data_IF_773480611773
#
_entry.id   IF_773480611773
#
_cell.length_a   1.000
_cell.length_b   1.000
_cell.length_c   1.000
_cell.angle_alpha   90.00
_cell.angle_beta   90.00
_cell.angle_gamma   90.00
#
_symmetry.space_group_name_H-M   'P 1'
#
loop_
_entity.id
_entity.type
_entity.pdbx_description
1 polymer ?
#
# COMPACT_ATOMS: atom_id res chain seq x y z
N UNK A 1 9.15 -6.85 -17.51
CA UNK A 1 7.73 -7.12 -16.87
C UNK A 1 7.54 -6.79 -16.13
N UNK A 2 5.73 -6.61 -15.78
CA UNK A 2 5.36 -6.39 -14.00
C UNK A 2 5.90 -7.45 -13.43
N UNK A 3 6.23 -8.96 -13.63
CA UNK A 3 6.59 -9.82 -13.00
C UNK A 3 8.10 -9.50 -12.40
N UNK A 4 8.75 -9.01 -13.51
CA UNK A 4 10.12 -9.11 -13.00
C UNK A 4 9.88 -7.68 -11.55
N UNK A 5 9.33 -6.74 -11.84
CA UNK A 5 9.35 -5.67 -10.82
C UNK A 5 8.91 -6.69 -9.50
N UNK A 6 7.88 -7.32 -9.63
CA UNK A 6 7.14 -8.20 -8.70
C UNK A 6 8.32 -9.16 -7.72
N UNK A 7 8.99 -10.13 -8.91
CA UNK A 7 10.28 -11.01 -7.89
C UNK A 7 11.31 -10.00 -7.83
N UNK A 8 11.28 -8.81 -7.76
CA UNK A 8 12.46 -8.05 -7.18
C UNK A 8 12.67 -7.57 -6.40
N UNK A 9 11.07 -7.12 -5.70
CA UNK A 9 10.37 -7.14 -4.58
C UNK A 9 9.84 -7.95 -3.06
N UNK A 10 9.66 -9.44 -3.82
CA UNK A 10 9.17 -10.19 -3.43
C UNK A 10 10.51 -10.89 -2.48
N UNK A 11 11.93 -11.26 -3.65
CA UNK A 11 13.19 -11.56 -3.33
C UNK A 11 13.84 -11.16 -2.07
N UNK A 12 13.72 -9.85 -1.81
CA UNK A 12 14.28 -9.02 -0.76
C UNK A 12 13.41 -8.93 0.45
N UNK A 13 13.75 -9.27 1.49
CA UNK A 13 12.89 -8.39 3.34
C UNK A 13 13.28 -6.86 2.95
N UNK A 14 14.14 -6.47 2.42
CA UNK A 14 13.75 -4.95 1.92
C UNK A 14 14.56 -4.85 0.52
N UNK A 15 13.48 -4.67 -0.59
CA UNK A 15 13.95 -3.94 -1.21
C UNK A 15 15.46 -2.85 -1.08
N UNK A 16 16.62 -2.58 -1.40
CA UNK A 16 17.35 -1.79 -1.29
C UNK A 16 16.66 -0.37 -1.41
N UNK A 17 17.31 0.78 -0.96
CA UNK A 17 17.01 2.01 -1.34
C UNK A 17 17.58 2.34 -2.68
N UNK A 18 18.25 1.44 -2.93
CA UNK A 18 18.84 1.62 -4.45
C UNK A 18 17.92 1.18 -5.43
N UNK A 19 17.26 -0.31 -5.25
CA UNK A 19 16.26 -0.81 -5.85
C UNK A 19 14.96 -0.23 -5.68
N UNK A 20 14.09 0.24 -4.95
CA UNK A 20 13.43 1.34 -4.95
C UNK A 20 13.26 2.70 -5.36
N UNK A 21 14.54 3.16 -5.53
CA UNK A 21 14.82 4.54 -5.85
C UNK A 21 14.81 4.08 -7.77
N UNK A 22 14.95 2.54 -8.29
CA UNK A 22 15.71 2.45 -9.69
C UNK A 22 13.93 2.05 -9.75
N UNK A 23 13.25 1.34 -9.17
CA UNK A 23 11.84 1.35 -9.41
C UNK A 23 10.96 2.34 -9.76
N UNK A 24 11.26 3.47 -9.07
CA UNK A 24 10.81 4.90 -8.73
C UNK A 24 10.81 5.47 -10.24
N UNK A 25 12.03 5.88 -10.93
CA UNK A 25 12.66 6.59 -11.86
C UNK A 25 12.18 6.10 -13.12
N UNK A 26 12.08 4.24 -12.93
CA UNK A 26 11.73 3.73 -14.52
C UNK A 26 9.99 3.51 -14.61
N UNK A 27 9.46 4.46 -13.46
CA UNK A 27 8.06 4.32 -13.59
C UNK A 27 7.03 3.38 -13.12
N UNK A 28 8.00 2.49 -12.41
CA UNK A 28 7.50 1.26 -11.84
C UNK A 28 5.83 1.38 -11.09
N UNK A 29 6.23 2.54 -10.07
CA UNK A 29 4.91 2.78 -9.53
C UNK A 29 3.79 2.82 -10.25
N UNK A 30 3.59 3.95 -11.30
CA UNK A 30 3.06 4.02 -12.20
C UNK A 30 2.57 2.57 -12.79
N UNK A 31 3.34 2.09 -13.82
CA UNK A 31 3.04 0.23 -13.90
C UNK A 31 1.61 -0.26 -12.76
N UNK A 32 2.34 -0.25 -11.39
CA UNK A 32 1.53 -0.78 -10.54
C UNK A 32 0.05 -0.29 -10.29
N UNK A 33 0.02 1.02 -10.35
CA UNK A 33 -1.18 1.99 -10.37
C UNK A 33 -2.03 1.09 -11.75
N UNK A 34 -1.60 1.85 -12.80
CA UNK A 34 -2.04 0.96 -14.01
C UNK A 34 -2.48 0.06 -13.98
N UNK A 35 -2.01 -0.90 -13.20
CA UNK A 35 -2.61 -2.58 -12.85
C UNK A 35 -3.25 -2.66 -12.36
N UNK A 36 -3.65 -1.90 -10.95
CA UNK A 36 -4.45 -1.92 -10.27
C UNK A 36 -5.98 -1.07 -10.62
N UNK A 37 -6.04 -0.26 -11.24
CA UNK A 37 -6.97 0.03 -12.19
C UNK A 37 -7.36 -0.37 -13.56
N UNK A 38 -6.52 -1.44 -13.53
CA UNK A 38 -7.47 -2.01 -14.93
C UNK A 38 -8.24 -2.72 -14.84
N UNK A 39 -9.42 -3.16 -15.60
CA UNK A 39 -10.30 -4.16 -16.09
C UNK A 39 -9.92 -5.11 -16.45
N UNK A 40 -8.59 -5.38 -17.21
CA UNK A 40 -8.01 -6.84 -16.98
C UNK A 40 -7.86 -7.33 -15.82
N UNK A 41 -7.56 -6.77 -14.44
CA UNK A 41 -6.49 -7.32 -13.61
C UNK A 41 -7.99 -7.40 -12.32
N UNK A 42 -8.89 -6.81 -12.68
CA UNK A 42 -10.36 -6.44 -11.36
C UNK A 42 -10.51 -7.60 -10.73
N UNK A 43 -10.07 -8.92 -11.60
CA UNK A 43 -10.65 -10.38 -10.88
C UNK A 43 -9.11 -11.21 -10.76
N UNK A 44 -8.57 -10.57 -10.55
CA UNK A 44 -7.04 -11.40 -10.21
C UNK A 44 -6.68 -11.04 -8.67
N UNK A 45 -6.74 -11.79 -7.75
CA UNK A 45 -6.56 -11.21 -6.45
C UNK A 45 -4.79 -11.33 -6.10
N UNK A 46 -4.51 -12.17 -7.05
CA UNK A 46 -2.84 -12.20 -6.80
C UNK A 46 -2.21 -11.17 -7.80
N UNK A 47 -2.17 -10.43 -8.76
CA UNK A 47 -2.08 -9.33 -9.56
C UNK A 47 -2.37 -7.74 -8.64
N UNK A 48 -3.39 -7.93 -7.85
CA UNK A 48 -3.88 -6.61 -7.49
C UNK A 48 -2.91 -7.10 -5.93
N UNK A 49 -3.12 -7.95 -4.94
CA UNK A 49 -2.37 -8.07 -4.05
C UNK A 49 -0.71 -7.90 -4.18
N UNK A 50 -0.21 -8.81 -4.99
CA UNK A 50 0.97 -8.06 -5.26
C UNK A 50 1.62 -6.42 -5.76
N UNK A 51 0.57 -5.78 -6.17
CA UNK A 51 0.67 -4.64 -7.10
C UNK A 51 0.50 -4.25 -5.21
N UNK A 52 -0.39 -4.00 -4.69
CA UNK A 52 -0.40 -3.15 -3.73
C UNK A 52 0.43 -3.57 -2.42
N UNK A 53 1.03 -4.31 -2.45
CA UNK A 53 2.07 -4.52 -1.20
C UNK A 53 3.43 -3.94 -2.08
N UNK A 54 3.75 -4.36 -3.30
CA UNK A 54 4.70 -3.57 -4.05
C UNK A 54 4.57 -1.74 -3.95
N UNK A 55 4.10 -1.35 -4.15
CA UNK A 55 3.44 0.03 -3.80
C UNK A 55 3.43 0.51 -2.12
N UNK A 56 3.43 -0.41 -1.32
CA UNK A 56 3.79 -0.13 0.02
C UNK A 56 5.11 -0.17 0.54
N UNK A 57 5.89 -1.02 -0.21
CA UNK A 57 6.85 -0.76 -0.12
C UNK A 57 7.99 0.13 -1.07
N UNK A 58 7.51 0.80 -1.62
CA UNK A 58 7.69 1.91 -2.39
C UNK A 58 7.64 3.16 -1.70
N UNK A 59 6.78 3.01 -0.50
CA UNK A 59 6.97 4.15 0.40
C UNK A 59 7.78 3.84 1.59
N UNK A 60 7.85 3.05 1.91
CA UNK A 60 9.36 2.64 3.20
C UNK A 60 9.78 3.70 3.63
N UNK A 61 9.78 4.28 4.81
CA UNK A 61 10.43 5.60 5.38
C UNK A 61 12.01 4.93 5.38
N UNK A 62 13.09 4.96 4.15
CA UNK A 62 14.00 4.45 4.46
C UNK A 62 15.11 5.21 3.38
N UNK A 63 15.61 5.71 3.43
CA UNK A 63 16.78 6.90 3.05
C UNK A 63 16.63 8.23 2.44
N UNK A 64 17.23 9.02 1.89
CA UNK A 64 17.11 10.38 1.48
C UNK A 64 16.34 10.57 0.68
N UNK A 65 15.18 9.48 -0.09
CA UNK A 65 14.05 9.96 -1.22
C UNK A 65 12.76 9.49 -0.17
N UNK A 66 12.87 9.26 0.41
CA UNK A 66 11.50 8.44 1.10
C UNK A 66 10.54 9.47 0.86
N UNK A 67 10.73 11.02 1.06
CA UNK A 67 9.83 12.02 0.90
C UNK A 67 9.32 12.05 -0.40
N UNK A 68 10.00 12.20 -1.13
CA UNK A 68 10.36 12.48 -2.56
C UNK A 68 9.48 10.94 -3.23
N UNK A 69 9.57 9.90 -2.94
CA UNK A 69 8.72 8.81 -3.06
C UNK A 69 7.77 8.93 -2.96
N UNK A 70 6.99 9.36 -1.94
CA UNK A 70 5.82 9.89 -0.99
C UNK A 70 4.98 10.63 -1.72
N UNK A 71 5.20 11.78 -1.85
CA UNK A 71 5.18 12.78 -2.57
C UNK A 71 4.63 12.38 -4.49
N UNK A 72 5.69 11.66 -4.66
CA UNK A 72 4.86 10.93 -6.17
C UNK A 72 3.60 9.96 -6.15
N UNK A 73 3.93 9.64 -5.24
CA UNK A 73 2.91 8.28 -4.74
C UNK A 73 1.42 9.03 -4.55
N UNK A 74 1.41 10.36 -3.68
CA UNK A 74 0.21 10.67 -3.05
C UNK A 74 0.11 11.84 -4.49
N UNK A 75 0.87 12.26 -5.74
CA UNK A 75 0.28 12.90 -6.72
C UNK A 75 -0.64 11.68 -7.63
N UNK A 76 0.17 10.87 -7.93
CA UNK A 76 -0.77 10.02 -8.26
C UNK A 76 -2.08 9.26 -7.87
N UNK A 77 -2.25 9.47 -6.53
CA UNK A 77 -3.18 8.74 -5.85
C UNK A 77 -3.04 7.63 -5.43
N UNK A 78 -2.07 7.29 -5.33
CA UNK A 78 -1.57 5.80 -4.78
C UNK A 78 -2.78 5.64 -2.90
N UNK A 79 -2.86 6.17 -2.00
CA UNK A 79 -3.76 5.72 -1.19
C UNK A 79 -4.88 5.22 -1.59
N UNK A 80 -5.79 5.90 -2.61
CA UNK A 80 -7.11 5.74 -2.78
C UNK A 80 -7.14 4.77 -3.66
N UNK A 81 -5.79 4.49 -4.52
CA UNK A 81 -6.16 3.02 -5.17
C UNK A 81 -6.46 2.19 -4.36
N UNK A 82 -5.31 1.51 -3.48
CA UNK A 82 -5.22 0.86 -2.35
C UNK A 82 -6.75 0.79 -1.47
N UNK A 83 -7.36 1.89 -1.17
CA UNK A 83 -8.77 2.04 -0.63
C UNK A 83 -9.53 1.22 -1.20
N UNK A 84 -9.95 1.51 -2.54
CA UNK A 84 -10.47 1.37 -3.92
C UNK A 84 -10.57 -0.49 -4.03
N UNK A 85 -9.62 -1.00 -4.18
CA UNK A 85 -9.03 -2.14 -4.29
C UNK A 85 -9.60 -2.93 -2.93
N UNK A 86 -9.19 -2.60 -1.96
CA UNK A 86 -9.74 -3.36 -0.52
C UNK A 86 -10.88 -3.19 -0.59
N UNK A 87 -12.00 -2.08 -0.95
CA UNK A 87 -13.51 -1.98 -0.55
C UNK A 87 -14.22 -2.93 -1.86
N UNK A 88 -13.44 -3.52 -2.84
CA UNK A 88 -13.92 -3.84 -4.48
C UNK A 88 -14.76 -4.98 -3.72
N UNK A 89 -16.37 -5.43 -3.90
CA UNK A 89 -17.54 -5.86 -3.83
C UNK A 89 -16.91 -7.87 -3.18
N UNK A 90 -15.87 -8.03 -4.44
CA UNK A 90 -15.50 -9.61 -4.96
C UNK A 90 -14.39 -9.99 -3.78
N UNK A 91 -13.85 -8.80 -3.25
CA UNK A 91 -12.42 -9.31 -2.59
C UNK A 91 -12.64 -8.81 -1.29
N UNK A 92 -13.87 -8.39 -0.83
CA UNK A 92 -14.37 -7.90 0.63
C UNK A 92 -13.90 -9.03 1.61
N UNK A 93 -13.57 -10.65 1.52
CA UNK A 93 -13.27 -11.77 2.32
C UNK A 93 -12.59 -11.92 1.51
N UNK A 94 -11.60 -11.36 1.01
CA UNK A 94 -10.37 -12.21 0.05
C UNK A 94 -8.74 -12.12 0.85
N UNK A 95 -8.50 -12.84 1.77
CA UNK A 95 -7.65 -12.35 3.13
C UNK A 95 -6.13 -11.88 2.40
N UNK A 96 -5.69 -12.19 1.74
CA UNK A 96 -4.24 -11.80 0.45
C UNK A 96 -4.74 -10.17 -0.11
N UNK A 97 -5.90 -9.82 -0.76
CA UNK A 97 -6.10 -8.48 -0.89
C UNK A 97 -6.22 -7.68 0.44
N UNK A 98 -7.12 -7.89 1.16
CA UNK A 98 -7.24 -7.72 2.52
C UNK A 98 -5.52 -7.22 3.45
N UNK A 99 -5.15 -8.14 3.57
CA UNK A 99 -3.49 -8.42 4.17
C UNK A 99 -2.72 -7.12 3.44
N UNK A 100 -2.35 -7.31 1.96
CA UNK A 100 -1.62 -6.52 1.40
C UNK A 100 -1.92 -5.01 1.34
N UNK A 101 -3.20 -4.93 1.23
CA UNK A 101 -3.51 -3.40 0.92
C UNK A 101 -3.41 -2.86 2.65
N UNK A 102 -3.71 -3.81 3.53
CA UNK A 102 -3.49 -3.04 5.06
C UNK A 102 -2.20 -2.84 5.35
N UNK A 103 -1.13 -3.42 4.40
CA UNK A 103 0.67 -3.48 4.56
C UNK A 103 0.71 -2.18 4.34
N UNK A 104 0.33 -2.60 2.90
CA UNK A 104 0.19 -1.35 2.22
C UNK A 104 0.55 0.28 2.81
N UNK A 105 -1.09 0.39 3.12
CA UNK A 105 -1.43 1.78 3.93
C UNK A 105 -0.54 1.89 5.24
N UNK A 106 0.03 0.43 5.93
CA UNK A 106 0.78 1.17 6.96
C UNK A 106 2.34 1.44 6.69
N UNK A 107 2.27 0.97 5.36
CA UNK A 107 4.25 1.65 4.68
C UNK A 107 3.71 3.18 4.32
N UNK A 108 2.43 3.61 3.86
CA UNK A 108 2.44 4.46 3.32
C UNK A 108 2.19 5.62 4.78
N UNK A 109 1.91 5.40 6.13
CA UNK A 109 1.69 5.81 6.98
C UNK A 109 2.85 6.26 7.92
N UNK A 110 4.05 5.71 7.26
CA UNK A 110 5.32 5.76 7.98
C UNK A 110 5.64 5.12 9.51
N UNK A 111 6.87 5.82 9.70
CA UNK A 111 7.06 5.23 11.18
C UNK A 111 6.22 6.09 12.31
N UNK A 112 6.15 5.48 13.49
CA UNK A 112 5.53 6.61 14.61
C UNK A 112 6.10 7.76 14.82
N UNK A 113 7.87 7.37 14.51
CA UNK A 113 8.71 8.99 14.82
C UNK A 113 8.67 9.65 13.92
N UNK A 114 7.84 9.27 12.47
CA UNK A 114 8.21 10.45 11.25
C UNK A 114 6.92 11.48 11.32
N UNK A 115 7.40 12.62 11.89
CA UNK A 115 7.23 14.04 11.64
C UNK A 115 7.43 14.61 10.61
N UNK A 116 7.69 14.00 9.61
CA UNK A 116 8.10 14.93 8.20
C UNK A 116 6.41 15.28 7.35
N UNK A 117 7.36 16.36 6.75
CA UNK A 117 5.87 16.82 5.97
C UNK A 117 5.05 15.87 5.19
N UNK A 118 5.67 15.16 4.25
CA UNK A 118 5.13 14.16 3.14
C UNK A 118 4.22 12.76 3.96
N UNK A 119 5.25 12.39 4.97
CA UNK A 119 4.21 11.54 6.01
C UNK A 119 3.14 11.60 6.47
N UNK A 120 2.80 13.05 7.22
CA UNK A 120 1.61 13.56 7.46
C UNK A 120 0.76 13.67 6.53
N UNK A 121 0.97 14.25 5.19
CA UNK A 121 0.40 14.53 4.19
C UNK A 121 -0.46 13.04 3.34
N UNK A 122 0.41 12.00 3.42
CA UNK A 122 -0.22 10.48 3.60
C UNK A 122 -1.26 10.05 4.53
N UNK A 123 -0.83 10.03 5.49
CA UNK A 123 -2.04 9.84 6.61
C UNK A 123 -3.31 10.63 6.53
N UNK A 124 -3.01 11.72 6.58
CA UNK A 124 -4.36 12.40 5.95
C UNK A 124 -5.31 12.23 5.03
N UNK A 125 -4.46 12.19 3.73
CA UNK A 125 -4.78 11.67 2.43
C UNK A 125 -5.75 10.15 2.99
N UNK A 126 -4.85 9.84 3.16
CA UNK A 126 -5.47 7.92 3.52
C UNK A 126 -6.87 7.99 4.54
N UNK A 127 -6.89 8.72 5.71
CA UNK A 127 -8.02 9.39 6.44
C UNK A 127 -9.08 9.59 5.96
N UNK A 128 -9.07 11.01 5.19
CA UNK A 128 -9.45 11.90 3.80
C UNK A 128 -10.07 11.05 2.92
N UNK A 129 -9.72 9.57 2.30
CA UNK A 129 -10.33 9.05 1.32
C UNK A 129 -11.35 7.56 2.55
N UNK A 130 -10.96 7.29 3.81
CA UNK A 130 -12.15 6.47 4.39
C UNK A 130 -10.97 5.55 4.79
N UNK A 131 -9.94 5.34 4.44
CA UNK A 131 -8.61 4.44 4.52
C UNK A 131 -8.81 3.31 6.33
N UNK A 132 -9.32 4.45 6.75
CA UNK A 132 -9.91 3.58 8.44
C UNK A 132 -10.76 2.95 8.26
N UNK A 133 -11.76 3.43 7.39
CA UNK A 133 -13.12 2.86 8.14
C UNK A 133 -13.19 1.42 6.88
N UNK A 134 -12.27 1.51 5.68
CA UNK A 134 -11.89 0.44 4.71
C UNK A 134 -11.19 -0.66 6.08
N UNK A 135 -10.03 -0.44 6.50
CA UNK A 135 -9.51 -1.06 7.53
C UNK A 135 -10.32 -1.52 8.42
N UNK A 136 -11.28 -1.16 9.10
CA UNK A 136 -12.27 -1.18 10.00
C UNK A 136 -13.29 -2.90 9.24
N UNK A 137 -13.97 -2.21 7.93
CA UNK A 137 -14.47 -3.00 7.31
C UNK A 137 -13.40 -4.26 6.77
N UNK A 138 -12.61 -4.58 6.19
CA UNK A 138 -11.42 -5.36 6.26
C UNK A 138 -11.24 -6.52 7.63
N UNK A 139 -11.23 -5.94 8.70
CA UNK A 139 -11.18 -6.35 9.57
C UNK A 139 -12.17 -7.11 9.96
N UNK A 140 -13.52 -6.68 9.86
CA UNK A 140 -15.09 -7.22 10.25
C UNK A 140 -14.73 -8.68 9.41
N UNK A 141 -15.07 -8.54 8.41
CA UNK A 141 -15.09 -9.20 7.15
C UNK A 141 -14.10 -10.45 7.53
N UNK A 142 -13.50 -10.07 7.93
CA UNK A 142 -11.83 -11.53 8.05
C UNK A 142 -12.02 -11.34 9.63
N UNK A 143 -13.06 -11.57 10.49
CA UNK A 143 -12.96 -11.72 11.71
C UNK A 143 -11.60 -12.42 12.74
N UNK A 144 -11.78 -13.51 11.86
CA UNK A 144 -11.05 -15.10 12.67
C UNK A 144 -9.97 -15.13 11.84
N UNK A 145 -9.10 -13.97 11.11
CA UNK A 145 -8.19 -14.46 10.50
C UNK A 145 -7.05 -13.47 11.48
N UNK A 146 -6.32 -14.07 11.99
CA UNK A 146 -4.99 -13.41 13.12
C UNK A 146 -4.46 -12.16 11.92
N UNK A 147 -3.99 -12.70 11.55
CA UNK A 147 -2.98 -11.50 10.31
C UNK A 147 -3.42 -10.64 10.28
N UNK A 148 -5.31 -10.32 9.15
CA UNK A 148 -5.95 -9.38 9.45
C UNK A 148 -5.98 -8.45 10.21
N UNK A 149 -6.30 -8.98 11.55
CA UNK A 149 -6.71 -8.07 12.68
C UNK A 149 -5.48 -7.39 13.03
N UNK A 150 -3.98 -8.07 13.36
CA UNK A 150 -3.01 -7.99 13.68
C UNK A 150 -2.67 -6.40 12.97
N UNK A 151 -2.50 -7.01 11.57
CA UNK A 151 -2.04 -6.02 10.26
C UNK A 151 -3.31 -4.95 10.12
N UNK A 152 -4.02 -4.92 10.26
CA UNK A 152 -5.10 -4.04 10.76
C UNK A 152 -5.20 -2.87 11.50
N UNK A 153 -4.97 -3.55 12.99
CA UNK A 153 -4.04 -3.09 13.83
C UNK A 153 -2.90 -2.09 13.54
N UNK A 154 -1.94 -2.82 13.53
CA UNK A 154 -1.13 -1.93 13.05
C UNK A 154 -1.12 -0.52 12.14
N UNK A 155 -1.61 -0.94 11.30
CA UNK A 155 -2.38 0.06 10.05
C UNK A 155 -2.88 1.17 10.47
N UNK A 156 -3.77 0.98 11.61
CA UNK A 156 -4.96 2.02 12.28
C UNK A 156 -3.92 2.80 13.38
N UNK A 157 -3.34 2.56 14.03
CA UNK A 157 -2.02 2.52 15.13
C UNK A 157 -1.26 3.61 13.92
N UNK A 158 -1.16 3.22 13.43
CA UNK A 158 -0.35 4.26 12.19
C UNK A 158 -0.82 5.80 11.96
N UNK A 159 -2.20 5.15 11.18
CA UNK A 159 -3.24 5.93 11.10
C UNK A 159 -3.44 7.40 12.33
N UNK A 160 -3.51 6.75 13.71
CA UNK A 160 -4.23 7.77 14.57
C UNK A 160 -2.69 8.89 14.93
N UNK A 161 -1.46 8.47 14.32
CA UNK A 161 -0.49 10.01 14.67
C UNK A 161 -0.78 10.89 13.64
N UNK A 162 -1.55 10.26 12.24
CA UNK A 162 -2.13 11.88 11.32
C UNK A 162 -3.08 12.56 12.11
#
# INVERSE_FOLDING_TARGET
SLRDIVLRLESGSTASEHGRRYIMDYGGHVALLGALRSPVHSNNPEVLASCAKALGVLAIDSGSDADAARDELLSQSAPRVIIDTMVMPQFRKDVRIQYSCMEALRHFAGSDEASNSATSLMRREIIGKGGDKAICAGMKNNILDISIQRMGCCALRKLSYG
#
